data_IF_954138301524
#
_entry.id   IF_954138301524
#
_cell.length_a   1.000
_cell.length_b   1.000
_cell.length_c   1.000
_cell.angle_alpha   90.00
_cell.angle_beta   90.00
_cell.angle_gamma   90.00
#
_symmetry.space_group_name_H-M   'P 1'
#
loop_
_entity.id
_entity.type
_entity.pdbx_description
1 polymer ?
#
# COMPACT_ATOMS: atom_id res chain seq x y z
N UNK A 1 13.49 -5.23 -26.25
CA UNK A 1 13.75 -4.83 -25.27
C UNK A 1 12.29 -4.48 -24.68
N UNK A 2 12.00 -5.93 -23.53
CA UNK A 2 10.77 -5.57 -23.42
C UNK A 2 11.46 -4.87 -22.01
N UNK A 3 11.16 -3.78 -21.53
CA UNK A 3 11.83 -2.79 -20.08
C UNK A 3 10.08 -2.64 -19.22
N UNK A 4 9.68 -3.76 -19.50
CA UNK A 4 8.54 -3.75 -18.22
C UNK A 4 9.35 -3.96 -17.11
N UNK A 5 10.35 -2.79 -16.22
CA UNK A 5 10.17 -2.61 -15.07
C UNK A 5 9.34 -2.64 -14.07
N UNK A 6 8.86 -4.33 -14.15
CA UNK A 6 7.62 -3.78 -13.15
C UNK A 6 8.26 -2.93 -11.56
N UNK A 7 7.12 -2.30 -10.99
CA UNK A 7 7.29 -1.42 -10.39
C UNK A 7 6.83 -2.44 -9.00
N UNK A 8 7.48 -2.00 -7.93
CA UNK A 8 7.31 -2.75 -6.72
C UNK A 8 5.83 -2.27 -6.32
N UNK A 9 5.61 -0.80 -6.02
CA UNK A 9 4.39 -0.68 -6.33
C UNK A 9 3.62 -0.79 -7.62
N UNK A 10 2.65 -1.02 -7.98
CA UNK A 10 1.88 -1.02 -9.42
C UNK A 10 1.43 -0.01 -9.59
N UNK A 11 1.05 1.03 -10.31
CA UNK A 11 -0.18 1.84 -10.77
C UNK A 11 -1.20 1.28 -10.08
N UNK A 12 -2.24 0.24 -10.04
CA UNK A 12 -3.32 -0.14 -9.29
C UNK A 12 -3.48 -0.20 -7.88
N UNK A 13 -2.03 -0.58 -7.35
CA UNK A 13 -2.04 -0.53 -5.79
C UNK A 13 -1.48 0.92 -5.53
N UNK A 14 -1.23 1.59 -6.24
CA UNK A 14 -0.92 3.19 -5.68
C UNK A 14 -2.57 3.93 -6.34
N UNK A 15 -3.08 3.78 -6.77
CA UNK A 15 -4.65 4.15 -7.56
C UNK A 15 -5.46 4.05 -6.14
N UNK A 16 -5.33 2.56 -5.68
CA UNK A 16 -6.02 2.06 -4.65
C UNK A 16 -5.34 2.80 -3.42
N UNK A 17 -4.10 3.12 -2.65
CA UNK A 17 -4.10 3.58 -1.66
C UNK A 17 -4.54 5.01 -1.93
N UNK A 18 -4.19 5.88 -2.88
CA UNK A 18 -4.64 7.38 -2.87
C UNK A 18 -5.99 7.12 -2.27
N UNK A 19 -7.33 6.68 -3.29
CA UNK A 19 -8.18 6.66 -2.67
C UNK A 19 -9.28 6.37 -2.14
N UNK A 20 -7.99 5.71 -0.99
CA UNK A 20 -8.46 5.21 0.11
C UNK A 20 -8.13 5.85 1.22
N UNK A 21 -7.14 6.76 1.40
CA UNK A 21 -6.28 7.34 2.13
C UNK A 21 -6.91 8.16 2.02
N UNK A 22 -7.80 9.17 0.78
CA UNK A 22 -8.45 10.13 0.98
C UNK A 22 -9.90 10.16 1.40
N UNK A 23 -10.52 8.84 1.59
CA UNK A 23 -11.66 8.36 2.71
C UNK A 23 -11.57 8.79 3.94
N UNK A 24 -9.83 7.95 4.23
CA UNK A 24 -9.44 8.09 6.26
C UNK A 24 -8.07 8.01 6.14
N UNK A 25 -7.76 8.29 7.54
CA UNK A 25 -6.42 8.19 7.90
C UNK A 25 -6.50 7.62 9.31
N UNK A 26 -7.32 6.61 9.27
CA UNK A 26 -7.27 6.33 10.30
C UNK A 26 -6.33 4.69 10.54
N UNK A 27 -6.08 4.10 9.30
CA UNK A 27 -5.30 3.46 8.87
C UNK A 27 -3.88 3.68 8.47
N UNK A 28 -2.97 2.08 8.26
CA UNK A 28 -1.47 2.56 8.36
C UNK A 28 -1.23 1.43 6.97
N UNK A 29 -0.47 1.54 6.03
CA UNK A 29 0.16 0.34 4.84
C UNK A 29 1.45 0.22 5.86
N UNK A 30 1.32 -1.20 5.83
CA UNK A 30 2.32 -2.03 6.52
C UNK A 30 2.69 -3.35 5.57
N UNK A 31 3.54 -4.24 6.46
CA UNK A 31 3.99 -5.52 6.08
C UNK A 31 4.87 -5.27 4.66
N UNK A 32 4.61 -6.25 3.83
CA UNK A 32 5.83 -6.96 2.81
C UNK A 32 5.87 -5.93 1.98
N UNK A 33 4.69 -5.09 1.76
CA UNK A 33 4.52 -4.17 0.39
C UNK A 33 4.80 -2.65 0.56
N UNK A 34 4.54 -2.20 1.97
CA UNK A 34 5.23 -0.90 2.64
C UNK A 34 6.98 -1.21 2.86
N UNK A 35 7.39 -2.29 3.11
CA UNK A 35 8.59 -2.60 3.19
C UNK A 35 9.61 -2.48 2.05
N UNK A 36 9.00 -3.25 0.99
CA UNK A 36 9.77 -3.49 -0.54
C UNK A 36 9.47 -2.31 -1.21
N UNK A 37 8.05 -1.20 -1.20
CA UNK A 37 7.66 -0.28 -1.85
C UNK A 37 8.57 1.09 -1.62
N UNK A 38 8.73 1.05 0.06
CA UNK A 38 9.16 2.33 1.25
C UNK A 38 10.42 2.51 1.02
N UNK A 39 11.09 1.49 1.54
CA UNK A 39 12.07 1.33 2.06
C UNK A 39 12.95 -0.04 1.68
N UNK A 40 13.31 -1.10 1.01
CA UNK A 40 14.28 -1.59 0.85
C UNK A 40 14.36 -2.02 -0.48
N UNK A 41 12.91 -1.77 -1.22
CA UNK A 41 13.09 -2.08 -2.87
C UNK A 41 13.71 -3.71 -3.18
N UNK A 42 13.73 -4.47 -2.17
CA UNK A 42 14.11 -5.90 -2.29
C UNK A 42 13.66 -6.96 -3.26
N UNK A 43 12.24 -6.81 -3.45
CA UNK A 43 11.69 -7.80 -3.81
C UNK A 43 10.20 -7.12 -4.38
N UNK A 44 9.10 -7.85 -5.02
CA UNK A 44 7.52 -7.30 -5.25
C UNK A 44 7.29 -7.78 -4.09
N UNK A 45 6.06 -7.00 -4.22
CA UNK A 45 5.03 -7.53 -3.37
C UNK A 45 3.34 -7.20 -3.93
N UNK A 46 2.74 -8.51 -4.03
CA UNK A 46 1.00 -8.36 -4.39
C UNK A 46 0.37 -7.66 -3.43
N UNK A 47 0.29 -8.11 -2.17
CA UNK A 47 -0.54 -7.61 -1.28
C UNK A 47 -0.72 -6.13 -0.79
N UNK A 48 -2.15 -5.77 0.04
CA UNK A 48 -1.23 -4.75 0.70
C UNK A 48 -1.98 -5.02 2.14
N UNK A 49 -1.33 -4.25 3.10
CA UNK A 49 -1.42 -4.87 4.46
C UNK A 49 -1.65 -3.26 5.18
N UNK A 50 -3.01 -2.79 5.46
CA UNK A 50 -3.86 -1.95 6.25
C UNK A 50 -4.26 -1.91 7.53
N UNK A 51 -3.30 -1.70 8.48
CA UNK A 51 -3.82 -0.92 10.26
C UNK A 51 -4.42 -0.23 10.61
N UNK A 52 -4.76 -0.73 11.52
CA UNK A 52 -5.55 0.39 12.46
C UNK A 52 -4.90 0.48 14.20
N UNK A 53 -5.15 1.79 14.82
CA UNK A 53 -4.97 1.37 16.06
C UNK A 53 -6.51 1.78 16.56
N UNK A 54 -7.70 2.12 15.50
CA UNK A 54 -8.86 2.67 16.05
C UNK A 54 -9.97 1.22 16.35
N UNK A 55 -10.37 1.08 17.65
CA UNK A 55 -11.16 0.25 17.57
C UNK A 55 -12.13 0.41 16.46
N UNK A 56 -13.12 1.18 16.22
CA UNK A 56 -14.30 1.41 15.26
C UNK A 56 -13.24 1.87 13.92
N UNK A 57 -12.74 2.11 13.19
CA UNK A 57 -11.74 3.24 11.73
C UNK A 57 -13.23 3.56 11.19
N UNK A 58 -14.66 3.12 10.78
CA UNK A 58 -15.74 3.27 10.28
C UNK A 58 -16.64 3.89 10.48
N UNK A 59 -16.38 4.18 12.34
CA UNK A 59 -17.77 4.45 12.93
C UNK A 59 -17.89 5.81 12.34
N UNK A 60 -19.10 6.01 11.96
CA UNK A 60 -19.56 7.76 11.40
C UNK A 60 -20.73 8.16 12.57
#
# INVERSE_FOLDING_TARGET
>A
MDSSDKEIITQFQREFLETFFEQTQAFFLTGGTALSGFYLHHRYSQDLDLFTVQPEPFAR
#
